data_IF_988520299232
#
_entry.id   IF_988520299232
#
_cell.length_a   1.000
_cell.length_b   1.000
_cell.length_c   1.000
_cell.angle_alpha   90.00
_cell.angle_beta   90.00
_cell.angle_gamma   90.00
#
_symmetry.space_group_name_H-M   'P 1'
#
loop_
_entity.id
_entity.type
_entity.pdbx_description
1 polymer ?
#
# COMPACT_ATOMS: atom_id res chain seq x y z
N UNK A 1 13.93 9.87 1.46
CA UNK A 1 12.70 9.67 2.30
C UNK A 1 12.06 8.42 2.20
N UNK A 2 11.84 7.68 2.83
CA UNK A 2 11.64 6.20 2.60
C UNK A 2 9.91 5.89 2.55
N UNK A 3 9.90 5.62 1.89
CA UNK A 3 8.22 5.52 1.29
C UNK A 3 7.71 3.96 1.28
N UNK A 4 6.19 3.57 1.80
CA UNK A 4 6.16 2.58 1.28
C UNK A 4 4.86 2.48 0.82
N UNK A 5 4.09 1.98 -0.42
CA UNK A 5 3.15 1.69 -0.69
C UNK A 5 2.71 0.55 -0.87
N UNK A 6 1.70 0.31 -0.23
CA UNK A 6 0.92 -0.71 0.27
C UNK A 6 -0.53 -0.95 -0.55
N UNK A 7 -1.10 -1.93 -1.55
CA UNK A 7 -2.09 -1.98 -1.98
C UNK A 7 -2.26 -3.58 -2.41
N UNK A 8 -3.46 -3.44 -2.29
CA UNK A 8 -4.55 -4.72 -3.37
C UNK A 8 -4.29 -5.05 -5.12
N UNK A 9 -4.34 -6.30 -4.90
CA UNK A 9 -4.12 -7.02 -6.38
C UNK A 9 -5.20 -7.25 -6.62
N UNK A 10 -6.20 -6.71 -7.38
CA UNK A 10 -7.21 -7.35 -8.14
C UNK A 10 -7.48 -6.72 -9.77
N UNK A 11 -6.38 -6.03 -9.86
CA UNK A 11 -6.29 -5.69 -11.29
C UNK A 11 -5.18 -4.90 -11.89
N UNK A 12 -4.90 -5.47 -13.25
CA UNK A 12 -3.38 -4.89 -13.64
C UNK A 12 -3.29 -3.49 -14.58
N UNK A 13 -4.61 -2.31 -13.64
CA UNK A 13 -4.50 -0.99 -13.58
C UNK A 13 -3.91 -0.55 -12.32
N UNK A 14 -3.93 -1.04 -10.80
CA UNK A 14 -3.77 -1.13 -9.87
C UNK A 14 -2.03 -0.96 -10.40
N UNK A 15 -1.68 -1.95 -10.88
CA UNK A 15 0.24 -2.64 -11.24
C UNK A 15 0.39 -1.12 -11.58
N UNK A 16 0.18 -0.78 -12.62
CA UNK A 16 0.60 0.23 -13.43
C UNK A 16 0.26 1.68 -12.53
N UNK A 17 -0.67 1.98 -11.68
CA UNK A 17 -0.58 3.05 -10.90
C UNK A 17 0.45 3.18 -10.37
N UNK A 18 0.99 1.92 -9.15
CA UNK A 18 2.03 1.19 -8.02
C UNK A 18 3.15 1.74 -8.84
N UNK A 19 3.10 1.58 -10.30
CA UNK A 19 4.38 1.30 -11.14
C UNK A 19 5.19 2.95 -11.29
N UNK A 20 3.74 3.62 -11.86
CA UNK A 20 3.92 4.92 -11.84
C UNK A 20 4.26 5.61 -11.03
N UNK A 21 3.85 5.81 -9.54
CA UNK A 21 4.33 6.37 -8.38
C UNK A 21 5.18 6.00 -8.01
N UNK A 22 5.96 4.87 -7.65
CA UNK A 22 7.54 4.06 -7.52
C UNK A 22 8.41 4.90 -8.76
N UNK A 23 8.36 5.01 -9.81
CA UNK A 23 9.25 4.94 -11.04
C UNK A 23 9.80 7.18 -10.35
N UNK A 24 8.02 7.34 -10.22
CA UNK A 24 8.15 9.05 -10.20
C UNK A 24 8.92 9.44 -8.93
N UNK A 25 8.82 8.63 -7.73
CA UNK A 25 9.08 9.20 -6.61
C UNK A 25 10.77 8.49 -6.27
N UNK A 26 10.85 7.51 -6.83
CA UNK A 26 12.39 7.14 -7.22
C UNK A 26 13.23 7.80 -8.22
N UNK A 27 12.73 8.84 -9.17
CA UNK A 27 13.41 9.77 -9.85
C UNK A 27 13.37 10.89 -9.26
N UNK A 28 13.18 11.07 -7.95
CA UNK A 28 13.51 11.91 -6.92
C UNK A 28 14.51 11.75 -5.93
N UNK A 29 15.05 10.69 -6.42
CA UNK A 29 16.03 10.57 -5.00
C UNK A 29 15.51 9.86 -3.94
N UNK A 30 14.20 9.24 -3.58
CA UNK A 30 13.82 8.87 -3.09
C UNK A 30 13.70 6.92 -3.00
N UNK A 31 13.28 6.26 -1.89
CA UNK A 31 13.33 4.92 -1.61
C UNK A 31 12.06 4.34 -1.45
N UNK A 32 11.59 3.45 -2.54
CA UNK A 32 10.26 2.66 -2.57
C UNK A 32 10.11 1.75 -2.21
N UNK A 33 9.48 1.08 -1.37
CA UNK A 33 9.29 -0.31 -1.04
C UNK A 33 8.03 -0.61 -1.10
N UNK A 34 7.12 -1.83 -2.34
CA UNK A 34 6.20 -2.18 -2.38
C UNK A 34 5.32 -3.34 -1.57
N UNK A 35 4.59 -3.32 -1.64
CA UNK A 35 3.81 -4.36 -0.71
C UNK A 35 2.44 -4.58 -1.31
N UNK A 36 2.11 -6.22 -1.71
CA UNK A 36 1.12 -6.21 -2.07
C UNK A 36 0.32 -6.84 -0.71
N UNK A 37 -1.02 -6.78 -0.71
CA UNK A 37 -1.64 -6.84 0.73
C UNK A 37 -1.93 -8.66 0.31
N UNK A 38 -1.87 -8.97 -0.26
CA UNK A 38 -2.64 -10.42 -0.40
C UNK A 38 -1.57 -11.04 -0.89
N UNK A 39 0.18 -10.98 -0.56
CA UNK A 39 0.93 -12.20 -0.53
C UNK A 39 1.93 -11.53 0.32
N UNK A 40 1.58 -10.68 1.10
CA UNK A 40 2.58 -10.59 2.45
C UNK A 40 2.48 -11.61 3.32
N UNK A 41 3.21 -12.09 3.67
CA UNK A 41 2.70 -13.43 4.89
C UNK A 41 3.09 -12.56 6.40
N UNK A 42 4.05 -11.53 5.83
CA UNK A 42 3.73 -10.68 7.59
C UNK A 42 3.46 -9.45 7.38
N UNK A 43 3.42 -8.80 8.25
CA UNK A 43 3.12 -7.51 8.36
C UNK A 43 4.19 -6.67 8.93
N UNK A 44 4.31 -5.59 8.04
CA UNK A 44 5.64 -4.18 7.97
C UNK A 44 5.38 -3.15 9.36
N UNK A 45 6.04 -3.23 10.34
CA UNK A 45 6.39 -1.74 10.92
C UNK A 45 6.80 -0.73 9.74
N UNK A 46 5.75 0.21 10.21
CA UNK A 46 5.50 1.68 9.26
C UNK A 46 6.27 2.99 9.95
N UNK A 47 6.96 2.15 11.25
CA UNK A 47 7.99 3.56 11.40
C UNK A 47 8.86 3.98 10.98
N UNK A 48 9.78 3.13 10.34
CA UNK A 48 10.33 3.96 9.21
C UNK A 48 10.34 4.23 8.25
N UNK A 49 9.05 4.71 7.64
CA UNK A 49 8.50 4.96 6.62
C UNK A 49 8.40 6.75 6.84
N UNK A 50 8.60 7.59 6.21
CA UNK A 50 8.46 9.32 6.17
C UNK A 50 6.95 8.78 5.23
N UNK A 51 6.42 8.42 4.38
CA UNK A 51 5.10 8.18 3.86
C UNK A 51 5.06 7.20 3.43
N UNK A 52 3.48 6.72 3.90
CA UNK A 52 2.45 5.42 3.36
C UNK A 52 1.56 6.03 2.69
N UNK A 53 1.33 5.16 1.65
CA UNK A 53 0.55 5.06 0.72
C UNK A 53 -0.29 3.65 0.23
N UNK A 54 -1.75 4.01 0.91
CA UNK A 54 -2.44 2.88 0.58
C UNK A 54 -3.09 3.09 -0.44
N UNK A 55 -3.25 1.77 -1.28
CA UNK A 55 -4.26 1.73 -2.65
C UNK A 55 -4.96 0.76 -3.10
N UNK A 56 -6.31 0.73 -3.16
CA UNK A 56 -6.73 -0.38 -3.23
C UNK A 56 -8.20 -0.10 -4.46
N UNK A 57 -8.66 -0.76 -5.65
CA UNK A 57 -9.93 -0.56 -6.18
C UNK A 57 -10.84 -0.84 -5.52
N UNK A 58 -12.04 0.09 -5.51
CA UNK A 58 -13.34 -0.14 -4.44
C UNK A 58 -14.16 -1.29 -4.99
N UNK A 59 -14.87 -1.93 -4.01
CA UNK A 59 -15.11 -3.21 -3.87
C UNK A 59 -17.05 -2.57 -4.45
N UNK A 60 -17.52 -3.02 -4.35
CA UNK A 60 -19.55 -3.22 -4.52
C UNK A 60 -19.97 -1.59 -5.35
N UNK A 61 -21.20 -1.70 -5.42
CA UNK A 61 -21.38 -0.28 -6.40
C UNK A 61 -21.86 1.07 -5.42
N UNK A 62 -22.45 0.96 -4.15
CA UNK A 62 -22.83 1.31 -2.90
C UNK A 62 -22.19 1.32 -2.03
N UNK A 63 -21.36 2.27 -1.13
CA UNK A 63 -21.17 2.39 0.05
C UNK A 63 -19.33 2.57 0.04
N UNK A 64 -18.66 1.95 -0.98
CA UNK A 64 -17.47 1.42 -1.40
C UNK A 64 -16.20 0.90 0.02
N UNK A 65 -16.53 -0.15 -0.55
CA UNK A 65 -15.65 -1.28 0.49
C UNK A 65 -13.89 -1.71 -0.51
N UNK A 66 -13.00 -0.86 0.36
CA UNK A 66 -11.30 -1.88 -0.06
C UNK A 66 -11.68 -3.52 0.35
N UNK A 67 -10.46 -3.88 -0.46
CA UNK A 67 -10.54 -5.40 -0.27
C UNK A 67 -10.12 -6.18 1.44
N UNK A 68 -10.76 -6.81 1.63
CA UNK A 68 -10.73 -7.33 3.20
C UNK A 68 -9.41 -7.60 3.29
N UNK A 69 -8.73 -8.43 2.05
CA UNK A 69 -6.92 -8.64 2.51
C UNK A 69 -6.49 -7.41 2.62
N UNK A 70 -6.85 -6.45 1.99
CA UNK A 70 -6.26 -5.24 2.45
C UNK A 70 -6.18 -4.38 3.96
N UNK A 71 -7.79 -4.95 4.03
CA UNK A 71 -7.99 -4.21 5.54
C UNK A 71 -7.16 -5.17 6.76
N UNK A 72 -7.52 -6.67 6.49
CA UNK A 72 -7.13 -7.14 7.13
C UNK A 72 -5.14 -7.30 7.03
N UNK A 73 -4.65 -6.73 6.42
CA UNK A 73 -3.10 -6.42 6.32
C UNK A 73 -2.97 -5.38 7.10
N UNK A 74 -3.54 -4.05 6.68
CA UNK A 74 -3.79 -3.01 7.66
C UNK A 74 -3.84 -2.70 9.07
N UNK A 75 -4.49 -3.66 9.50
CA UNK A 75 -4.76 -4.25 10.74
C UNK A 75 -3.92 -4.76 11.52
N UNK A 76 -2.63 -5.17 10.90
CA UNK A 76 -1.89 -5.84 11.20
C UNK A 76 -0.25 -5.57 11.41
N UNK A 77 -0.49 -3.96 10.66
CA UNK A 77 1.14 -3.39 10.51
C UNK A 77 1.17 -2.37 11.98
N UNK A 78 1.94 -2.18 12.22
CA UNK A 78 2.36 -0.84 13.36
C UNK A 78 2.55 0.20 12.75
N UNK A 79 2.53 1.36 13.51
CA UNK A 79 3.04 2.45 13.09
C UNK A 79 1.55 3.52 12.61
N UNK A 80 0.72 3.37 12.47
CA UNK A 80 -0.76 3.85 11.98
C UNK A 80 -1.07 5.06 13.33
N UNK A 81 -1.42 4.34 14.67
CA UNK A 81 -2.27 5.01 15.46
C UNK A 81 -1.54 5.45 16.24
N UNK A 82 -0.09 5.57 16.05
CA UNK A 82 0.56 6.28 17.42
C UNK A 82 1.10 4.94 18.65
N UNK A 83 0.26 4.01 18.19
CA UNK A 83 0.90 2.65 19.12
C UNK A 83 2.07 1.93 18.64
#
# INVERSE_FOLDING_TARGET
>A
MRTIIIYSDESKGMEAVVQALSSSIQAMGHEVHQVKAEKSARAESLFPYDLVYVGSPVLGSWGGKFSQPLASYLKKCSGLEGR
#
